data_IF_339587099456
#
_entry.id   IF_339587099456
#
_cell.length_a   1.000
_cell.length_b   1.000
_cell.length_c   1.000
_cell.angle_alpha   90.00
_cell.angle_beta   90.00
_cell.angle_gamma   90.00
#
_symmetry.space_group_name_H-M   'P 1'
#
loop_
_entity.id
_entity.type
_entity.pdbx_description
1 polymer ?
#
# COMPACT_ATOMS: atom_id res chain seq x y z
N UNK A 1 -5.95 -9.03 -14.64
CA UNK A 1 -6.45 -9.01 -13.32
C UNK A 1 -6.67 -7.10 -13.65
N UNK A 2 -6.37 -6.53 -14.65
CA UNK A 2 -7.60 -5.24 -14.68
C UNK A 2 -8.47 -5.12 -15.35
N UNK A 3 -9.36 -6.44 -15.84
CA UNK A 3 -10.39 -6.80 -16.15
C UNK A 3 -11.17 -7.34 -15.37
N UNK A 4 -10.91 -7.40 -14.00
CA UNK A 4 -11.06 -8.32 -12.71
C UNK A 4 -11.49 -6.95 -12.10
N UNK A 5 -10.34 -5.95 -11.58
CA UNK A 5 -11.03 -4.89 -11.20
C UNK A 5 -11.61 -3.66 -11.42
N UNK A 6 -12.00 -3.59 -12.77
CA UNK A 6 -13.42 -3.02 -13.30
C UNK A 6 -14.87 -3.18 -13.35
N UNK A 7 -15.15 -4.36 -12.78
CA UNK A 7 -16.61 -5.42 -12.61
C UNK A 7 -17.21 -4.76 -10.94
N UNK A 8 -18.14 -4.67 -11.11
CA UNK A 8 -19.08 -4.41 -10.39
C UNK A 8 -19.31 -5.58 -8.85
N UNK A 9 -19.95 -5.35 -7.94
CA UNK A 9 -19.82 -6.20 -6.74
C UNK A 9 -20.07 -7.54 -7.44
N UNK A 10 -21.24 -7.52 -7.91
CA UNK A 10 -21.85 -8.90 -9.10
C UNK A 10 -21.05 -9.29 -9.88
N UNK A 11 -20.35 -8.82 -10.49
CA UNK A 11 -19.54 -9.32 -11.71
C UNK A 11 -18.51 -9.89 -10.94
N UNK A 12 -17.64 -9.46 -10.35
CA UNK A 12 -16.36 -9.88 -9.58
C UNK A 12 -16.91 -11.20 -8.96
N UNK A 13 -18.28 -11.33 -7.87
CA UNK A 13 -18.59 -12.40 -7.45
C UNK A 13 -18.99 -13.98 -8.67
N UNK A 14 -19.56 -13.16 -9.66
CA UNK A 14 -19.86 -14.59 -10.53
C UNK A 14 -18.43 -15.11 -11.65
N UNK A 15 -17.60 -13.65 -11.79
CA UNK A 15 -16.40 -14.37 -12.40
C UNK A 15 -15.77 -15.09 -11.63
N UNK A 16 -15.45 -15.21 -9.81
CA UNK A 16 -14.86 -15.86 -9.05
C UNK A 16 -15.68 -17.58 -8.86
N UNK A 17 -17.08 -17.35 -8.59
CA UNK A 17 -17.69 -18.37 -9.04
C UNK A 17 -17.35 -19.26 -10.17
N UNK A 18 -17.44 -18.80 -11.25
CA UNK A 18 -17.35 -19.27 -12.62
C UNK A 18 -15.62 -19.89 -12.35
N UNK A 19 -14.70 -19.41 -12.01
CA UNK A 19 -13.44 -19.98 -11.95
C UNK A 19 -13.59 -21.17 -11.07
N UNK A 20 -13.94 -20.93 -9.81
CA UNK A 20 -14.05 -21.99 -8.47
C UNK A 20 -14.43 -23.37 -8.83
N UNK A 21 -15.55 -22.94 -9.97
CA UNK A 21 -16.32 -24.07 -10.27
C UNK A 21 -15.64 -24.72 -11.70
N UNK A 22 -15.12 -23.82 -12.51
CA UNK A 22 -14.14 -25.12 -13.47
C UNK A 22 -12.59 -25.24 -12.90
N UNK A 23 -12.64 -24.94 -11.74
CA UNK A 23 -11.08 -25.47 -11.36
C UNK A 23 -11.64 -26.67 -10.45
N UNK A 24 -12.33 -26.96 -9.47
CA UNK A 24 -13.18 -27.95 -8.81
C UNK A 24 -13.47 -28.95 -10.11
N UNK A 25 -14.20 -28.72 -10.70
CA UNK A 25 -14.22 -29.72 -12.21
C UNK A 25 -12.92 -30.17 -12.60
N UNK A 26 -12.04 -29.44 -13.53
CA UNK A 26 -11.03 -29.95 -13.81
C UNK A 26 -10.37 -31.05 -12.77
N UNK A 27 -10.34 -30.93 -11.22
CA UNK A 27 -9.21 -31.39 -10.02
C UNK A 27 -9.93 -32.73 -10.00
N UNK A 28 -11.52 -32.35 -10.39
CA UNK A 28 -12.48 -34.06 -9.83
C UNK A 28 -12.37 -35.04 -11.11
N UNK A 29 -11.41 -34.35 -12.10
CA UNK A 29 -11.30 -35.27 -13.51
C UNK A 29 -9.94 -35.72 -13.32
N UNK A 30 -9.20 -35.82 -12.22
CA UNK A 30 -7.69 -35.93 -11.95
C UNK A 30 -7.86 -37.00 -10.92
N UNK A 31 -8.67 -36.98 -9.50
CA UNK A 31 -8.83 -37.32 -8.49
C UNK A 31 -10.22 -38.39 -8.09
N UNK A 32 -10.03 -38.66 -7.56
CA UNK A 32 -11.36 -39.74 -6.75
C UNK A 32 -11.26 -39.31 -5.63
N UNK A 33 -10.49 -38.78 -4.76
CA UNK A 33 -10.34 -38.85 -3.82
C UNK A 33 -11.17 -37.47 -2.96
N UNK A 34 -12.23 -38.00 -2.13
CA UNK A 34 -13.57 -37.18 -1.93
C UNK A 34 -12.92 -36.23 -0.67
N UNK A 35 -12.09 -36.68 0.23
CA UNK A 35 -11.60 -35.84 1.27
C UNK A 35 -10.42 -34.75 0.81
N UNK A 36 -9.73 -35.32 -0.39
CA UNK A 36 -9.13 -33.77 -0.77
C UNK A 36 -9.63 -33.09 -1.70
N UNK A 37 -10.73 -33.30 -2.60
CA UNK A 37 -11.75 -32.40 -3.28
C UNK A 37 -12.64 -31.43 -2.16
N UNK A 38 -12.50 -32.03 -1.10
CA UNK A 38 -13.54 -30.99 0.20
C UNK A 38 -12.71 -30.07 0.44
N UNK A 39 -11.37 -30.70 0.94
CA UNK A 39 -10.22 -29.96 1.25
C UNK A 39 -9.86 -28.42 -0.15
N UNK A 40 -10.00 -28.93 -1.27
CA UNK A 40 -9.80 -28.09 -2.53
C UNK A 40 -10.96 -27.08 -2.52
N UNK A 41 -12.25 -27.31 -2.26
CA UNK A 41 -13.14 -26.52 -2.25
C UNK A 41 -13.29 -25.45 -1.11
N UNK A 42 -12.82 -26.00 -0.31
CA UNK A 42 -12.29 -24.62 1.48
C UNK A 42 -11.47 -24.08 1.04
N UNK A 43 -10.43 -24.27 0.18
CA UNK A 43 -9.02 -23.45 -0.07
C UNK A 43 -9.59 -22.35 -1.06
N UNK A 44 -10.49 -22.88 -1.74
CA UNK A 44 -11.38 -21.92 -2.88
C UNK A 44 -12.44 -21.16 -2.78
N UNK A 45 -12.84 -21.39 -1.53
CA UNK A 45 -14.06 -20.29 -0.67
C UNK A 45 -13.12 -19.26 -0.47
N UNK A 46 -12.29 -19.79 0.54
CA UNK A 46 -11.39 -19.00 1.50
C UNK A 46 -10.65 -17.94 0.17
N UNK A 47 -10.13 -18.42 -0.45
CA UNK A 47 -9.13 -17.60 -2.00
C UNK A 47 -10.20 -16.69 -2.41
N UNK A 48 -11.76 -16.98 -3.06
CA UNK A 48 -12.75 -15.85 -3.25
C UNK A 48 -12.99 -15.06 -2.08
N UNK A 49 -13.41 -15.64 -0.77
CA UNK A 49 -13.76 -14.32 0.47
C UNK A 49 -12.18 -13.35 0.24
N UNK A 50 -11.04 -13.96 0.36
CA UNK A 50 -9.47 -13.18 0.38
C UNK A 50 -9.98 -11.93 -0.73
N UNK A 51 -9.72 -12.59 -2.01
CA UNK A 51 -10.13 -11.65 -3.27
C UNK A 51 -11.31 -10.76 -3.26
N UNK A 52 -12.08 -10.80 -2.90
CA UNK A 52 -13.39 -9.50 -2.44
C UNK A 52 -13.06 -8.75 -1.70
N UNK A 53 -12.50 -9.37 -0.28
CA UNK A 53 -12.42 -8.47 0.58
C UNK A 53 -10.55 -7.46 -0.29
N UNK A 54 -9.93 -7.86 -1.19
CA UNK A 54 -8.83 -7.17 -1.34
C UNK A 54 -9.18 -6.01 -2.72
N UNK A 55 -10.48 -6.79 -3.63
CA UNK A 55 -11.17 -6.09 -4.32
C UNK A 55 -12.31 -4.58 -3.71
N UNK A 56 -12.93 -5.03 -2.92
CA UNK A 56 -13.39 -4.11 -1.81
C UNK A 56 -12.67 -2.85 -1.62
N UNK A 57 -11.22 -3.34 -0.68
CA UNK A 57 -10.91 -2.36 -0.19
C UNK A 57 -9.50 -1.49 -1.38
N UNK A 58 -9.54 -1.91 -2.66
CA UNK A 58 -9.13 -1.37 -3.33
C UNK A 58 -10.02 -0.85 -4.19
N UNK A 59 -11.04 -0.64 -4.68
CA UNK A 59 -12.49 0.18 -5.25
C UNK A 59 -12.95 1.24 -4.15
N UNK A 60 -12.77 0.68 -2.14
CA UNK A 60 -12.94 2.20 -1.73
C UNK A 60 -11.82 3.12 -1.46
N UNK A 61 -10.23 2.56 -1.98
CA UNK A 61 -8.98 3.23 -1.92
C UNK A 61 -9.40 4.23 -3.15
N UNK A 62 -9.62 3.68 -4.26
CA UNK A 62 -9.84 4.85 -5.53
C UNK A 62 -11.07 5.82 -5.00
N UNK A 63 -11.50 5.92 -4.50
CA UNK A 63 -12.40 6.61 -4.18
C UNK A 63 -11.73 7.61 -3.51
N UNK A 64 -10.82 7.86 -2.89
CA UNK A 64 -9.55 8.89 -2.67
C UNK A 64 -8.80 9.97 -4.00
N UNK A 65 -9.32 8.97 -4.83
CA UNK A 65 -8.26 9.84 -5.53
C UNK A 65 -9.46 10.83 -6.30
N UNK A 66 -8.64 12.28 -6.37
CA UNK A 66 -9.48 13.60 -6.56
C UNK A 66 -9.77 14.09 -5.28
N UNK A 67 -9.68 13.89 -4.28
CA UNK A 67 -10.01 14.27 -3.22
C UNK A 67 -8.42 14.79 -2.39
N UNK A 68 -8.78 15.94 -1.33
CA UNK A 68 -7.57 16.35 -0.51
C UNK A 68 -6.95 15.55 0.17
N UNK A 69 -5.92 15.33 0.13
CA UNK A 69 -4.95 14.10 1.15
C UNK A 69 -4.59 14.44 2.63
N UNK A 70 -5.20 13.40 3.25
CA UNK A 70 -5.81 13.43 4.92
C UNK A 70 -4.29 14.12 5.49
N UNK A 71 -4.44 14.83 6.01
CA UNK A 71 -3.16 15.77 7.09
C UNK A 71 -2.35 14.89 7.80
N UNK A 72 -1.26 15.45 8.05
CA UNK A 72 -0.16 14.73 8.82
C UNK A 72 1.11 15.73 9.35
N UNK A 73 1.66 15.70 10.34
CA UNK A 73 2.24 16.42 10.90
C UNK A 73 3.30 15.71 11.98
N UNK A 74 4.65 14.73 11.09
CA UNK A 74 4.96 13.94 11.92
C UNK A 74 6.37 14.27 12.11
N UNK A 75 7.19 13.45 13.22
CA UNK A 75 9.01 13.68 13.15
C UNK A 75 9.61 13.50 11.86
N UNK A 76 10.40 14.67 11.72
CA UNK A 76 11.47 14.31 10.26
C UNK A 76 12.97 14.14 10.80
N UNK A 77 13.08 12.88 10.29
CA UNK A 77 14.92 12.75 10.10
C UNK A 77 15.85 13.73 10.94
N UNK A 78 15.69 14.95 10.12
CA UNK A 78 16.54 16.03 9.96
C UNK A 78 16.34 17.00 11.17
N UNK A 79 15.07 16.45 12.27
CA UNK A 79 14.82 17.07 12.77
C UNK A 79 13.85 17.78 13.13
N UNK A 80 12.56 18.41 14.16
CA UNK A 80 11.75 18.74 14.22
C UNK A 80 10.35 18.15 13.45
N UNK A 81 9.12 18.90 13.50
CA UNK A 81 8.06 18.08 12.43
C UNK A 81 8.04 18.73 11.11
N UNK A 82 7.21 17.77 10.46
CA UNK A 82 7.12 18.07 8.82
C UNK A 82 5.72 18.04 8.84
N UNK A 83 4.98 18.78 8.28
CA UNK A 83 3.39 18.97 7.52
C UNK A 83 3.48 18.45 6.38
N UNK A 84 2.32 17.89 6.06
CA UNK A 84 1.64 18.13 4.40
C UNK A 84 1.78 19.26 4.04
N UNK A 85 1.71 20.40 4.90
CA UNK A 85 1.38 21.19 4.38
C UNK A 85 2.76 22.40 3.97
N UNK A 86 3.54 21.64 5.19
CA UNK A 86 5.18 22.70 4.40
C UNK A 86 5.77 22.29 3.43
N UNK A 87 4.61 21.10 2.45
CA UNK A 87 5.20 20.12 0.87
C UNK A 87 4.75 20.27 0.18
N UNK A 88 3.77 21.69 0.33
CA UNK A 88 2.43 22.54 -1.08
C UNK A 88 3.25 22.57 -1.97
N UNK A 89 2.87 22.84 -3.21
CA UNK A 89 3.05 23.63 -3.98
C UNK A 89 4.18 22.50 -5.38
N UNK A 90 4.78 21.46 -4.50
CA UNK A 90 4.96 20.12 -5.67
C UNK A 90 4.33 19.26 -5.03
N UNK A 91 4.83 18.15 -6.50
CA UNK A 91 3.88 16.65 -6.62
C UNK A 91 5.05 15.91 -5.37
N UNK A 92 3.71 15.21 -4.34
CA UNK A 92 4.26 14.53 -3.53
C UNK A 92 4.77 13.26 -3.69
N UNK A 93 5.42 12.17 -4.15
CA UNK A 93 5.93 10.91 -3.84
C UNK A 93 6.04 10.01 -2.73
N UNK A 94 5.04 9.89 -2.28
CA UNK A 94 4.85 9.28 -0.82
C UNK A 94 4.48 7.81 -0.55
N UNK A 95 5.81 7.90 0.00
CA UNK A 95 6.24 6.27 0.11
C UNK A 95 6.01 5.74 1.93
N UNK A 96 4.37 4.75 2.12
CA UNK A 96 4.62 3.97 3.34
C UNK A 96 5.20 2.96 3.71
N UNK A 97 5.98 2.80 4.60
CA UNK A 97 6.82 1.36 5.13
C UNK A 97 6.96 1.45 6.23
N UNK A 98 7.74 0.24 6.77
CA UNK A 98 8.51 0.15 8.26
C UNK A 98 9.56 -1.06 8.41
N UNK A 99 10.63 -0.95 9.49
CA UNK A 99 11.96 -1.34 9.36
C UNK A 99 11.47 -2.61 9.27
N UNK A 100 10.30 -3.18 9.58
CA UNK A 100 9.98 -4.76 9.80
C UNK A 100 9.63 -5.10 8.41
N UNK A 101 9.00 -4.39 7.68
CA UNK A 101 8.63 -5.03 6.39
C UNK A 101 9.23 -5.33 5.18
N UNK A 102 9.41 -6.75 5.29
CA UNK A 102 10.13 -7.12 4.44
C UNK A 102 9.52 -6.99 2.94
N UNK A 103 9.09 -7.08 2.00
CA UNK A 103 8.50 -6.09 0.81
C UNK A 103 8.99 -5.32 0.57
N UNK A 104 8.58 -4.21 1.50
CA UNK A 104 8.98 -2.61 1.53
C UNK A 104 10.54 -2.92 1.05
N UNK A 105 11.30 -3.36 1.86
CA UNK A 105 12.32 -3.60 1.97
C UNK A 105 13.00 -3.77 0.13
N UNK A 106 12.36 -4.99 -0.42
CA UNK A 106 13.22 -5.31 -1.52
C UNK A 106 13.00 -4.18 -2.37
N UNK A 107 11.50 -3.37 -2.05
CA UNK A 107 11.33 -2.20 -3.25
C UNK A 107 12.50 -0.91 -3.00
N UNK A 108 13.58 -0.66 -2.20
CA UNK A 108 14.26 -0.05 -2.16
C UNK A 108 15.14 0.15 -2.75
N UNK A 109 16.02 -0.63 -3.88
CA UNK A 109 16.31 -0.30 -4.75
C UNK A 109 16.01 0.41 -6.18
N UNK A 110 14.47 -0.26 -6.02
CA UNK A 110 13.75 0.53 -6.85
C UNK A 110 13.45 1.94 -6.77
N UNK A 111 13.21 1.98 -5.28
CA UNK A 111 13.17 3.35 -4.53
C UNK A 111 14.05 4.39 -4.95
N UNK A 112 15.30 3.88 -4.46
CA UNK A 112 16.66 4.71 -4.99
C UNK A 112 16.40 5.28 -6.68
N UNK A 113 16.21 4.36 -7.44
CA UNK A 113 16.53 4.20 -9.10
C UNK A 113 15.45 5.37 -9.19
N UNK A 114 14.63 5.34 -9.18
CA UNK A 114 13.29 6.57 -9.01
C UNK A 114 13.80 7.73 -8.86
N UNK A 115 14.33 8.12 -7.29
CA UNK A 115 14.83 9.22 -6.52
C UNK A 115 15.87 9.98 -7.64
N UNK A 116 16.94 8.65 -7.89
CA UNK A 116 17.90 9.26 -8.71
C UNK A 116 17.92 9.81 -10.09
N UNK A 117 16.49 8.92 -10.99
CA UNK A 117 15.84 9.94 -12.40
C UNK A 117 15.21 10.72 -12.00
N UNK A 118 14.37 11.10 -11.01
CA UNK A 118 13.79 12.41 -10.82
C UNK A 118 14.58 13.46 -9.69
N UNK A 119 15.60 13.13 -9.38
CA UNK A 119 16.78 14.18 -8.79
C UNK A 119 16.75 15.55 -9.70
N UNK A 120 16.92 16.38 -8.32
CA UNK A 120 16.61 17.73 -9.29
C UNK A 120 15.54 18.61 -9.69
N UNK A 121 14.73 17.95 -9.79
CA UNK A 121 12.96 18.45 -10.77
C UNK A 121 12.79 18.80 -9.49
N UNK A 122 12.76 19.88 -9.49
CA UNK A 122 11.83 21.19 -8.96
C UNK A 122 10.22 21.21 -8.33
N UNK A 123 10.09 20.51 -8.97
CA UNK A 123 8.05 20.29 -8.71
C UNK A 123 8.13 19.02 -8.54
N UNK A 124 8.75 18.23 -7.64
CA UNK A 124 8.33 16.58 -7.36
C UNK A 124 9.32 16.36 -6.39
N UNK A 125 8.33 16.11 -5.23
CA UNK A 125 9.35 15.87 -3.84
C UNK A 125 9.04 14.00 -3.33
N UNK A 126 9.71 13.51 -2.52
CA UNK A 126 10.05 12.38 -2.47
C UNK A 126 9.79 12.25 -0.99
N UNK A 127 9.06 11.24 -0.60
CA UNK A 127 8.13 11.61 1.31
C UNK A 127 8.42 10.49 1.45
N UNK A 128 9.25 10.15 2.48
CA UNK A 128 9.14 8.32 3.02
C UNK A 128 8.30 8.69 4.51
N UNK A 129 7.08 8.16 4.86
CA UNK A 129 6.70 7.94 6.18
C UNK A 129 6.66 6.67 6.57
N UNK A 130 7.66 6.43 7.93
CA UNK A 130 7.66 4.96 8.50
C UNK A 130 6.46 4.89 9.19
N UNK A 131 5.96 4.26 9.58
CA UNK A 131 4.78 3.81 10.62
C UNK A 131 5.70 2.83 11.84
N UNK A 132 6.93 2.57 11.98
CA UNK A 132 7.25 2.41 13.40
C UNK A 132 6.60 2.32 14.07
N UNK A 133 6.94 1.67 15.61
CA UNK A 133 6.40 2.24 16.86
C UNK A 133 7.50 3.06 17.14
N UNK A 134 7.60 4.38 17.91
CA UNK A 134 8.24 5.30 18.36
C UNK A 134 9.43 4.35 19.63
N UNK A 135 9.41 3.22 19.81
CA UNK A 135 10.51 2.89 20.78
C UNK A 135 11.13 2.10 19.66
N UNK A 136 11.18 1.82 18.40
CA UNK A 136 11.47 1.33 17.60
C UNK A 136 12.66 3.03 16.60
N UNK A 137 12.07 3.55 16.91
CA UNK A 137 12.65 5.19 16.47
C UNK A 137 14.37 5.04 15.49
N UNK A 138 15.42 4.33 16.50
CA UNK A 138 16.65 4.08 16.48
C UNK A 138 16.88 3.41 15.49
N UNK A 139 16.12 2.15 15.22
CA UNK A 139 16.31 1.36 14.01
C UNK A 139 15.83 2.03 12.36
N UNK A 140 14.76 2.82 12.78
CA UNK A 140 14.20 3.49 11.58
C UNK A 140 15.70 4.31 10.94
N UNK A 141 15.84 5.15 12.06
CA UNK A 141 16.98 6.61 11.81
C UNK A 141 18.52 5.37 11.30
N UNK A 142 18.76 4.49 11.91
CA UNK A 142 19.88 3.33 11.56
C UNK A 142 19.10 3.24 9.81
N UNK A 143 18.46 2.51 9.51
CA UNK A 143 17.81 1.71 8.49
C UNK A 143 17.75 3.20 7.42
N UNK A 144 17.25 4.04 7.31
CA UNK A 144 17.06 5.20 6.90
C UNK A 144 18.86 5.69 5.85
N UNK A 145 19.55 5.91 7.17
CA UNK A 145 21.09 6.24 6.95
C UNK A 145 22.23 5.18 6.03
N UNK A 146 21.95 3.85 6.80
CA UNK A 146 22.71 2.53 5.81
C UNK A 146 21.48 2.05 4.12
N UNK A 147 20.23 2.73 3.90
CA UNK A 147 20.12 2.46 3.10
C UNK A 147 19.99 3.47 2.00
N UNK A 148 20.67 5.05 2.35
CA UNK A 148 20.91 6.01 1.80
C UNK A 148 19.86 6.35 1.21
N UNK A 149 18.59 6.14 1.50
CA UNK A 149 17.24 6.66 0.75
C UNK A 149 17.56 8.20 0.98
N UNK A 150 16.95 8.87 -0.28
CA UNK A 150 17.18 10.26 -0.04
C UNK A 150 15.67 11.09 0.05
N UNK A 151 15.43 12.29 0.05
CA UNK A 151 14.50 13.27 0.23
C UNK A 151 14.01 13.09 1.68
N UNK A 152 12.72 13.44 2.07
CA UNK A 152 12.05 13.44 3.35
C UNK A 152 11.46 12.22 4.15
N UNK A 153 11.87 12.37 5.27
CA UNK A 153 11.92 10.92 6.10
C UNK A 153 11.50 10.97 7.48
N UNK A 154 9.77 11.13 7.69
CA UNK A 154 8.98 11.28 8.32
C UNK A 154 8.95 9.43 9.31
N UNK A 155 8.71 10.05 10.90
CA UNK A 155 7.89 8.99 11.80
C UNK A 155 6.84 8.86 12.01
N UNK A 156 5.40 8.26 11.65
CA UNK A 156 4.40 8.51 12.29
C UNK A 156 4.44 8.58 13.61
N UNK A 157 3.66 9.27 14.28
CA UNK A 157 3.18 8.91 15.54
C UNK A 157 2.44 7.89 16.76
N UNK A 158 1.72 7.45 15.93
CA UNK A 158 1.19 6.15 16.46
C UNK A 158 1.14 4.95 15.80
N UNK A 159 1.93 4.57 14.90
CA UNK A 159 2.37 3.29 13.91
C UNK A 159 0.72 3.17 13.31
N UNK A 160 0.30 2.00 12.90
CA UNK A 160 -0.92 1.88 12.46
C UNK A 160 -1.95 2.60 12.77
N UNK A 161 -2.38 3.38 14.03
CA UNK A 161 -3.27 4.07 14.51
C UNK A 161 -3.08 5.62 14.52
N UNK A 162 -1.99 5.87 13.38
CA UNK A 162 -1.47 7.11 12.81
C UNK A 162 -2.80 7.44 12.27
N UNK A 163 -3.62 8.38 12.36
CA UNK A 163 -4.52 9.32 11.77
C UNK A 163 -4.56 9.36 10.28
N UNK A 164 -3.20 9.51 9.71
CA UNK A 164 -3.32 9.66 8.12
C UNK A 164 -3.14 8.07 7.61
N UNK A 165 -2.65 6.94 8.08
CA UNK A 165 -2.78 5.34 8.01
C UNK A 165 -4.15 5.27 7.90
N UNK A 166 -4.73 5.42 8.64
CA UNK A 166 -6.56 5.04 8.85
C UNK A 166 -7.05 5.81 7.59
N UNK A 167 -7.39 7.18 7.51
CA UNK A 167 -7.87 7.98 6.89
C UNK A 167 -7.58 7.64 5.00
N UNK A 168 -6.26 7.11 4.81
CA UNK A 168 -5.91 6.46 3.40
C UNK A 168 -6.34 5.00 3.26
N UNK A 169 -6.85 4.56 4.42
CA UNK A 169 -7.25 2.76 4.39
C UNK A 169 -5.38 2.29 4.32
N UNK A 170 -4.64 2.78 4.94
CA UNK A 170 -3.34 1.29 4.36
C UNK A 170 -3.36 0.41 5.90
N UNK A 171 -4.14 0.68 7.55
CA UNK A 171 -4.73 0.01 8.43
C UNK A 171 -5.11 -1.61 7.20
N UNK A 172 -6.01 -1.13 6.14
CA UNK A 172 -6.51 -2.16 5.56
C UNK A 172 -6.01 -2.92 4.32
N UNK A 173 -4.82 -2.35 3.69
CA UNK A 173 -4.37 -2.52 2.61
C UNK A 173 -3.19 -2.82 2.82
N UNK A 174 -2.59 -2.79 4.02
CA UNK A 174 -1.46 -3.18 4.50
C UNK A 174 -0.09 -1.68 3.60
N UNK A 175 1.08 -2.05 3.82
CA UNK A 175 2.42 -1.70 3.38
C UNK A 175 3.13 -2.78 2.42
N UNK A 176 3.88 -2.41 1.40
CA UNK A 176 4.50 -0.74 1.01
C UNK A 176 2.98 -0.46 0.28
N UNK A 177 3.03 0.86 0.52
CA UNK A 177 1.73 1.87 0.09
C UNK A 177 3.03 3.22 -0.83
N UNK A 178 1.93 3.53 -1.92
CA UNK A 178 2.44 4.78 -2.69
C UNK A 178 1.44 5.50 -2.92
N UNK A 179 1.13 6.59 -2.29
CA UNK A 179 0.30 7.46 -2.83
C UNK A 179 0.86 9.10 -3.20
N UNK A 180 0.38 9.54 -4.35
CA UNK A 180 0.74 10.75 -5.18
C UNK A 180 -0.41 11.92 -5.11
N UNK A 181 0.62 13.11 -4.52
CA UNK A 181 -0.29 14.35 -4.28
C UNK A 181 0.00 15.28 -4.97
N UNK A 182 -0.73 16.39 -5.76
CA UNK A 182 -0.52 17.45 -6.74
C UNK A 182 -0.18 18.35 -6.08
N UNK A 183 0.63 19.01 -6.57
CA UNK A 183 0.81 20.53 -5.88
C UNK A 183 -0.37 21.34 -5.16
N UNK A 184 -1.72 21.00 -5.37
CA UNK A 184 -2.76 21.52 -4.63
C UNK A 184 -2.88 20.98 -3.10
N UNK A 185 -2.47 19.55 -3.26
CA UNK A 185 -2.58 18.79 -2.06
C UNK A 185 -3.82 17.84 -2.16
N UNK A 186 -3.90 17.16 -3.72
CA UNK A 186 -5.32 16.58 -3.70
C UNK A 186 -4.43 15.12 -4.38
N UNK A 187 -4.75 14.21 -3.76
CA UNK A 187 -4.56 12.84 -4.04
C UNK A 187 -5.18 12.29 -5.37
N UNK A 188 -3.35 11.78 -6.33
CA UNK A 188 -3.50 11.65 -7.86
C UNK A 188 -4.11 10.04 -8.36
N UNK A 189 -3.33 9.46 -7.26
CA UNK A 189 -3.90 7.90 -7.30
C UNK A 189 -4.16 7.05 -6.37
#
# INVERSE_FOLDING_TARGET
>A
YDQMMSLDSIGINTALDSINKTYIKEVSELTNDNHFLEIETINRDNFKKSYISFWTTKQEISKHNGKKSPYFNYENLKGGTTSIDDLKGKYLYIDIWATWCGPCKYEFPSFRKLEKKYHGIDYLDFVSISIDNIKDRDKWIEMVNNEGLSGTHLLADKDWKSQYVIDNMIDKSGIPRYIIVDPKGYIVN
#
